data_IF_784553692514
#
_entry.id   IF_784553692514
#
_cell.length_a   1.000
_cell.length_b   1.000
_cell.length_c   1.000
_cell.angle_alpha   90.00
_cell.angle_beta   90.00
_cell.angle_gamma   90.00
#
_symmetry.space_group_name_H-M   'P 1'
#
loop_
_entity.id
_entity.type
_entity.pdbx_description
1 polymer ?
#
# COMPACT_ATOMS: atom_id res chain seq x y z
N UNK A 1 -20.60 9.94 13.18
CA UNK A 1 -19.58 8.93 12.75
C UNK A 1 -20.36 8.50 11.35
N UNK A 2 -19.44 8.61 10.56
CA UNK A 2 -19.33 8.36 9.28
C UNK A 2 -18.74 7.20 9.03
N UNK A 3 -19.23 5.68 8.52
CA UNK A 3 -18.74 5.03 8.50
C UNK A 3 -18.11 4.70 7.05
N UNK A 4 -17.16 4.21 6.79
CA UNK A 4 -16.33 4.00 5.67
C UNK A 4 -16.78 2.55 4.90
N UNK A 5 -17.20 2.74 3.88
CA UNK A 5 -17.53 1.04 3.18
C UNK A 5 -16.37 0.99 2.23
N UNK A 6 -15.76 -0.38 2.63
CA UNK A 6 -15.08 -0.72 1.65
C UNK A 6 -15.68 -1.78 1.09
N UNK A 7 -15.30 -0.91 -0.77
CA UNK A 7 -15.99 -1.05 -1.78
C UNK A 7 -15.40 -0.90 -2.93
N UNK A 8 -14.04 -0.08 -2.63
CA UNK A 8 -12.95 0.82 -3.62
C UNK A 8 -13.87 1.95 -4.51
N UNK A 9 -15.39 2.60 -4.16
CA UNK A 9 -15.68 3.50 -4.54
C UNK A 9 -15.56 4.97 -3.66
N UNK A 10 -14.17 4.92 -3.88
CA UNK A 10 -13.53 6.85 -2.83
C UNK A 10 -14.78 7.66 -2.72
N UNK A 11 -15.33 7.88 -4.14
CA UNK A 11 -16.38 9.00 -4.51
C UNK A 11 -17.77 8.69 -4.08
N UNK A 12 -18.17 7.23 -3.59
CA UNK A 12 -19.29 7.40 -2.49
C UNK A 12 -19.63 7.46 -1.03
N UNK A 13 -18.07 7.68 -0.39
CA UNK A 13 -18.02 8.00 0.65
C UNK A 13 -17.66 9.87 1.51
N UNK A 14 -18.56 10.18 1.79
CA UNK A 14 -18.95 11.18 2.20
C UNK A 14 -17.43 11.87 3.11
N UNK A 15 -16.67 10.81 3.77
CA UNK A 15 -15.47 10.70 4.85
C UNK A 15 -14.23 11.26 3.35
N UNK A 16 -14.25 10.37 2.84
CA UNK A 16 -12.74 10.96 1.84
C UNK A 16 -13.16 12.11 1.31
N UNK A 17 -14.32 12.89 0.70
CA UNK A 17 -14.23 14.25 0.16
C UNK A 17 -13.78 15.43 1.17
N UNK A 18 -13.52 14.86 2.07
CA UNK A 18 -13.26 15.61 3.66
C UNK A 18 -11.86 15.69 3.72
N UNK A 19 -10.82 14.51 3.21
CA UNK A 19 -9.90 14.10 3.60
C UNK A 19 -9.05 15.02 2.34
N UNK A 20 -7.80 15.90 1.97
CA UNK A 20 -6.87 16.19 1.17
C UNK A 20 -6.11 15.25 0.90
N UNK A 21 -6.25 15.27 -0.13
CA UNK A 21 -5.30 14.34 -1.03
C UNK A 21 -3.63 14.46 -0.92
N UNK A 22 -2.94 13.12 -0.78
CA UNK A 22 -1.43 13.62 -1.04
C UNK A 22 -1.93 13.32 -2.30
N UNK A 23 -0.50 14.06 -3.41
CA UNK A 23 -0.66 13.44 -4.84
C UNK A 23 1.16 13.87 -5.33
N UNK A 24 1.97 13.90 -4.53
CA UNK A 24 2.87 14.34 -5.00
C UNK A 24 3.82 13.14 -4.68
N UNK A 25 3.59 11.63 -5.67
CA UNK A 25 4.84 10.71 -5.47
C UNK A 25 6.23 11.18 -6.23
N UNK A 26 7.08 10.70 -6.37
CA UNK A 26 8.21 10.78 -6.92
C UNK A 26 9.03 9.83 -7.50
N UNK A 27 9.32 9.39 -8.41
CA UNK A 27 9.64 8.36 -9.32
C UNK A 27 11.35 7.67 -8.69
N UNK A 28 11.32 6.45 -8.66
CA UNK A 28 12.95 5.66 -8.33
C UNK A 28 13.67 5.22 -9.28
N UNK A 29 12.27 5.20 -10.40
CA UNK A 29 12.92 4.36 -11.37
C UNK A 29 11.59 4.75 -12.89
N UNK A 30 11.92 4.92 -14.00
CA UNK A 30 13.08 4.91 -14.64
C UNK A 30 14.05 6.20 -14.43
N UNK A 31 13.12 7.35 -14.04
CA UNK A 31 13.89 8.76 -13.96
C UNK A 31 13.82 8.97 -12.25
N UNK A 32 14.85 9.27 -11.58
CA UNK A 32 15.29 9.41 -10.17
C UNK A 32 14.82 10.81 -9.84
N UNK A 33 13.88 10.78 -9.02
CA UNK A 33 13.50 12.16 -8.51
C UNK A 33 12.58 13.11 -9.19
N UNK A 34 12.08 12.72 -10.55
CA UNK A 34 11.39 13.01 -11.67
C UNK A 34 9.72 12.64 -11.17
N UNK A 35 8.90 13.92 -11.72
CA UNK A 35 7.68 13.56 -11.24
C UNK A 35 6.69 12.28 -11.75
N UNK A 36 5.96 11.40 -10.98
CA UNK A 36 5.09 10.64 -11.32
C UNK A 36 4.51 10.67 -12.46
N UNK A 37 4.45 9.19 -13.98
CA UNK A 37 4.12 10.19 -14.90
C UNK A 37 2.36 9.94 -15.00
N UNK A 38 1.85 8.92 -13.84
CA UNK A 38 0.18 8.95 -13.85
C UNK A 38 -0.09 9.67 -12.40
N UNK A 39 -1.15 10.56 -12.29
CA UNK A 39 -1.62 11.31 -11.03
C UNK A 39 -2.00 9.82 -10.12
N UNK A 40 -1.99 10.23 -8.72
CA UNK A 40 -2.26 9.31 -7.93
C UNK A 40 -2.69 10.42 -6.59
N UNK A 41 -3.98 10.14 -6.07
CA UNK A 41 -4.48 10.40 -5.20
C UNK A 41 -4.29 9.81 -3.84
N UNK A 42 -3.53 9.78 -3.14
CA UNK A 42 -4.36 9.43 -1.27
C UNK A 42 -4.74 9.78 -0.61
N UNK A 43 -5.18 8.92 0.05
CA UNK A 43 -5.98 9.92 1.86
C UNK A 43 -6.13 8.48 2.85
N UNK A 44 -5.42 9.57 3.93
CA UNK A 44 -5.60 8.71 5.15
C UNK A 44 -6.39 8.87 6.22
N UNK A 45 -7.31 8.21 7.06
CA UNK A 45 -8.42 8.11 7.72
C UNK A 45 -8.16 7.07 9.31
N UNK A 46 -8.90 7.55 10.08
CA UNK A 46 -9.12 6.63 11.06
C UNK A 46 -9.47 6.78 12.12
N UNK A 47 -10.46 5.94 12.95
CA UNK A 47 -11.01 5.90 13.82
C UNK A 47 -10.58 5.18 15.27
N UNK A 48 -11.26 4.59 16.12
CA UNK A 48 -10.51 4.22 17.52
C UNK A 48 -10.53 1.96 17.13
N UNK A 49 -10.71 1.85 16.45
CA UNK A 49 -10.79 0.35 15.66
C UNK A 49 -9.89 0.03 14.09
N UNK A 50 -9.68 1.23 13.39
CA UNK A 50 -9.35 0.91 12.14
C UNK A 50 -8.26 2.34 11.70
N UNK A 51 -7.31 2.07 10.50
CA UNK A 51 -6.65 2.83 9.97
C UNK A 51 -6.89 2.68 8.54
N UNK A 52 -7.31 3.36 7.54
CA UNK A 52 -7.78 3.42 6.67
C UNK A 52 -7.16 3.90 5.32
N UNK A 53 -6.43 3.38 4.23
CA UNK A 53 -5.86 4.46 3.38
C UNK A 53 -6.51 4.25 2.08
N UNK A 54 -7.18 5.28 1.71
CA UNK A 54 -7.76 5.43 -0.30
C UNK A 54 -7.08 5.61 -0.91
N UNK A 55 -6.65 5.10 -2.03
CA UNK A 55 -6.09 5.39 -3.54
C UNK A 55 -6.56 5.38 -4.63
N UNK A 56 -6.35 6.50 -5.49
CA UNK A 56 -6.62 6.33 -6.72
C UNK A 56 -5.83 6.87 -7.95
N UNK A 57 -5.80 5.69 -8.34
CA UNK A 57 -4.04 5.11 -9.50
C UNK A 57 -5.00 5.46 -10.93
N UNK A 58 -4.87 7.09 -11.57
CA UNK A 58 -5.02 7.35 -12.38
C UNK A 58 -4.31 6.98 -13.65
N UNK A 59 -4.73 6.58 -14.94
CA UNK A 59 -4.11 6.03 -16.07
C UNK A 59 -4.74 6.21 -16.98
N UNK A 60 -3.50 6.78 -17.82
CA UNK A 60 -4.46 7.81 -19.36
C UNK A 60 -4.44 6.59 -20.57
N UNK A 61 -4.33 5.18 -20.26
CA UNK A 61 -4.47 3.80 -21.12
C UNK A 61 -4.94 2.84 -20.25
N UNK A 62 -6.41 3.00 -19.35
CA UNK A 62 -6.89 1.77 -18.28
C UNK A 62 -7.03 0.34 -19.33
N UNK A 63 -6.69 0.51 -20.73
CA UNK A 63 -6.42 -1.07 -20.90
C UNK A 63 -5.86 -1.38 -20.77
N UNK A 64 -4.43 -1.28 -20.83
CA UNK A 64 -3.14 -1.70 -20.78
C UNK A 64 -2.39 -1.84 -19.31
N UNK A 65 -3.67 -1.62 -18.36
CA UNK A 65 -3.08 -1.80 -16.76
C UNK A 65 -3.12 -3.58 -16.64
N UNK A 66 -1.69 -3.55 -16.48
CA UNK A 66 -1.42 -5.32 -16.39
C UNK A 66 -1.54 -5.55 -14.80
N UNK A 67 -2.74 -6.94 -14.81
CA UNK A 67 -2.46 -7.54 -13.08
C UNK A 67 -1.68 -9.41 -13.68
N UNK A 68 -0.88 -9.93 -12.98
CA UNK A 68 -0.09 -11.16 -12.52
C UNK A 68 -0.90 -11.88 -11.95
N UNK A 69 -0.13 -12.67 -11.01
CA UNK A 69 -0.60 -13.40 -10.44
C UNK A 69 -1.88 -13.27 -9.18
N UNK A 70 -2.70 -13.81 -9.32
CA UNK A 70 -3.58 -13.53 -8.57
C UNK A 70 -4.07 -14.13 -6.98
N UNK A 71 -3.00 -14.92 -6.64
CA UNK A 71 -2.69 -15.74 -5.46
C UNK A 71 -2.34 -14.12 -4.43
N UNK A 72 -2.70 -14.80 -3.31
CA UNK A 72 -2.40 -13.79 -1.93
C UNK A 72 -0.84 -13.69 -1.68
N UNK A 73 -0.20 -12.76 -1.66
CA UNK A 73 1.08 -12.46 -1.31
C UNK A 73 2.39 -12.63 -2.61
N UNK A 74 1.33 -12.90 -3.70
CA UNK A 74 2.06 -12.87 -5.04
C UNK A 74 2.89 -11.60 -5.02
N UNK A 75 4.24 -11.99 -5.84
CA UNK A 75 4.80 -10.26 -5.42
C UNK A 75 4.21 -9.35 -6.13
N UNK A 76 4.08 -8.09 -6.54
CA UNK A 76 3.62 -6.69 -6.86
C UNK A 76 4.37 -6.70 -7.71
N UNK A 77 5.46 -6.16 -8.01
CA UNK A 77 6.28 -5.22 -8.55
C UNK A 77 6.59 -5.79 -10.18
N UNK A 78 5.74 -6.29 -10.89
CA UNK A 78 5.53 -6.45 -12.14
C UNK A 78 4.34 -6.16 -12.95
N UNK A 79 3.63 -5.90 -11.89
CA UNK A 79 1.90 -5.40 -12.26
C UNK A 79 2.07 -4.06 -11.63
N UNK A 80 0.60 -3.30 -12.06
CA UNK A 80 0.03 -2.25 -11.76
C UNK A 80 -0.30 -2.66 -10.13
N UNK A 81 0.28 -1.50 -9.72
CA UNK A 81 0.31 -1.55 -8.04
C UNK A 81 0.44 -0.77 -7.39
N UNK A 82 0.32 -0.49 -5.91
CA UNK A 82 -0.24 0.36 -4.69
C UNK A 82 -0.10 -0.41 -3.20
N UNK A 83 1.02 0.03 -3.00
CA UNK A 83 1.60 -0.17 -1.51
C UNK A 83 2.14 0.98 -0.75
N UNK A 84 1.97 0.76 0.86
CA UNK A 84 1.97 1.36 1.71
C UNK A 84 3.00 0.55 2.74
N UNK A 85 3.46 1.53 3.08
CA UNK A 85 3.96 0.68 4.87
C UNK A 85 4.00 1.82 5.87
N UNK A 86 3.91 1.50 6.90
CA UNK A 86 3.24 2.00 8.32
C UNK A 86 4.36 1.53 9.22
N UNK A 87 5.05 2.18 9.82
CA UNK A 87 6.19 2.54 10.81
C UNK A 87 5.55 2.61 12.29
N UNK A 88 5.15 1.79 12.73
CA UNK A 88 4.21 2.42 13.74
C UNK A 88 5.00 2.39 15.66
N UNK A 89 6.23 2.30 15.44
CA UNK A 89 7.32 2.74 16.20
C UNK A 89 8.12 3.93 16.39
N UNK A 90 7.65 4.67 14.61
CA UNK A 90 8.58 5.65 14.39
C UNK A 90 9.56 5.13 14.40
N UNK A 91 10.66 4.02 14.19
CA UNK A 91 11.93 3.70 14.89
C UNK A 91 12.76 3.99 12.85
N UNK A 92 11.73 4.18 12.22
CA UNK A 92 12.35 3.74 10.44
C UNK A 92 12.90 2.16 10.26
N UNK A 93 12.90 1.56 11.07
CA UNK A 93 13.99 0.22 10.83
C UNK A 93 12.84 -0.66 10.83
N UNK A 94 11.64 -0.59 11.32
CA UNK A 94 10.34 -2.07 11.39
C UNK A 94 9.17 -1.55 11.02
N UNK A 95 8.18 -2.16 10.09
CA UNK A 95 7.11 -1.14 9.82
C UNK A 95 6.19 -2.40 9.48
N UNK A 96 5.09 -2.46 8.82
CA UNK A 96 4.23 -3.03 8.26
C UNK A 96 3.77 -2.81 6.86
N UNK A 97 3.80 -3.48 6.05
CA UNK A 97 3.74 -3.32 4.64
C UNK A 97 2.47 -3.81 4.02
N UNK A 98 1.34 -3.31 3.45
CA UNK A 98 0.16 -3.73 2.82
C UNK A 98 0.19 -3.10 1.27
N UNK A 99 -0.25 -4.03 0.52
CA UNK A 99 -0.53 -3.52 -1.11
C UNK A 99 -1.47 -4.49 -1.54
N UNK A 100 -2.17 -3.82 -2.83
CA UNK A 100 -2.88 -4.21 -3.47
C UNK A 100 -2.97 -3.92 -5.12
N UNK A 101 -3.20 -4.99 -6.10
CA UNK A 101 -2.99 -4.51 -7.11
C UNK A 101 -4.72 -3.69 -8.28
N UNK A 102 -5.09 -3.85 -9.06
CA UNK A 102 -5.83 -3.61 -9.41
C UNK A 102 -7.46 -4.22 -9.58
N UNK A 103 -6.76 -5.82 -9.51
CA UNK A 103 -7.62 -6.62 -9.17
C UNK A 103 -8.13 -7.11 -7.68
N UNK A 104 -7.58 -6.44 -6.62
CA UNK A 104 -7.53 -6.55 -4.94
C UNK A 104 -6.96 -7.67 -4.74
N UNK A 105 -6.00 -8.45 -5.24
CA UNK A 105 -4.85 -9.08 -4.43
C UNK A 105 -4.30 -8.05 -3.42
N UNK A 106 -4.56 -9.07 -2.44
CA UNK A 106 -3.76 -9.05 -0.51
C UNK A 106 -2.94 -9.67 -1.28
N UNK A 107 -1.63 -8.34 -0.81
CA UNK A 107 -0.28 -8.62 -0.25
C UNK A 107 -0.21 -8.11 0.93
N UNK A 108 0.55 -8.69 1.94
CA UNK A 108 1.31 -7.58 3.26
C UNK A 108 2.38 -8.38 3.65
N UNK A 109 2.91 -8.02 4.43
CA UNK A 109 4.51 -8.19 5.13
C UNK A 109 5.02 -7.23 5.94
N UNK A 110 5.95 -8.36 7.01
CA UNK A 110 5.97 -7.45 8.32
C UNK A 110 7.69 -7.11 7.49
N UNK A 111 8.30 -5.48 7.80
CA UNK A 111 9.63 -5.06 7.49
C UNK A 111 10.19 -5.23 9.06
N UNK A 112 11.51 -5.77 8.86
CA UNK A 112 12.49 -5.63 10.25
C UNK A 112 13.84 -5.35 9.85
N UNK A 113 14.50 -4.72 10.30
CA UNK A 113 16.01 -3.58 10.09
C UNK A 113 15.85 -3.45 8.82
N UNK A 114 14.75 -2.32 8.51
CA UNK A 114 15.08 -1.27 6.95
C UNK A 114 14.71 -2.53 5.94
N UNK A 115 14.51 -3.96 6.25
CA UNK A 115 14.23 -4.77 4.71
C UNK A 115 15.90 -5.44 4.70
N UNK A 116 16.73 -4.66 5.61
CA UNK A 116 18.05 -5.25 4.92
C UNK A 116 18.41 -6.70 6.13
N UNK A 117 18.28 -7.81 4.57
CA UNK A 117 18.82 -9.20 5.68
C UNK A 117 20.37 -9.28 5.03
N UNK A 118 21.06 -10.50 5.95
CA UNK A 118 22.12 -10.80 5.64
C UNK A 118 21.99 -11.39 4.83
N UNK A 119 23.56 -10.49 3.78
CA UNK A 119 23.33 -11.59 2.33
C UNK A 119 24.07 -12.96 2.55
N UNK A 120 24.51 -12.95 4.17
CA UNK A 120 24.81 -14.29 3.81
C UNK A 120 24.26 -15.75 4.30
N UNK A 121 23.19 -15.71 4.48
CA UNK A 121 22.30 -16.65 4.48
C UNK A 121 21.43 -17.48 2.94
N UNK A 122 21.98 -17.48 2.06
CA UNK A 122 21.91 -18.19 0.87
C UNK A 122 20.74 -19.71 1.30
N UNK A 123 19.66 -19.52 2.60
CA UNK A 123 19.17 -20.61 2.71
C UNK A 123 17.49 -19.87 2.67
N UNK A 124 16.51 -20.33 2.20
CA UNK A 124 15.36 -20.54 2.49
C UNK A 124 14.77 -20.79 3.75
N UNK A 125 14.71 -20.71 4.60
CA UNK A 125 14.12 -20.78 5.90
C UNK A 125 12.97 -19.77 6.22
N UNK A 126 11.99 -20.22 5.74
CA UNK A 126 10.61 -19.77 6.07
C UNK A 126 10.04 -17.89 5.46
N UNK A 127 10.27 -17.81 4.19
CA UNK A 127 9.64 -16.23 4.00
C UNK A 127 10.22 -15.57 4.23
N UNK A 128 11.43 -15.31 4.95
CA UNK A 128 12.30 -14.15 5.48
C UNK A 128 13.50 -13.62 4.20
N UNK A 129 13.21 -12.96 3.17
CA UNK A 129 14.15 -12.12 2.40
C UNK A 129 14.47 -10.72 2.73
N UNK A 130 15.72 -10.71 3.46
CA UNK A 130 16.35 -9.80 3.54
C UNK A 130 15.69 -8.39 4.64
N UNK A 131 15.25 -9.07 5.42
CA UNK A 131 14.82 -8.43 6.70
C UNK A 131 12.98 -8.35 6.63
N UNK A 132 12.35 -8.86 5.33
CA UNK A 132 11.11 -8.84 4.76
C UNK A 132 10.66 -10.20 5.17
N UNK A 133 9.16 -10.18 6.41
CA UNK A 133 8.93 -11.72 6.36
C UNK A 133 7.45 -11.43 5.89
N UNK A 134 6.73 -12.00 4.52
CA UNK A 134 6.14 -12.44 3.94
C UNK A 134 5.39 -13.94 4.35
N UNK A 135 5.75 -14.19 5.44
CA UNK A 135 4.52 -15.14 6.24
C UNK A 135 4.12 -14.71 7.30
N UNK A 136 4.77 -12.92 7.93
CA UNK A 136 3.09 -12.39 8.53
C UNK A 136 1.69 -12.11 7.89
N UNK A 137 0.95 -12.62 8.36
CA UNK A 137 -0.66 -12.75 8.24
C UNK A 137 -1.25 -11.63 8.41
N UNK A 138 -1.65 -10.63 8.16
CA UNK A 138 -2.79 -9.81 8.96
C UNK A 138 -4.39 -10.17 8.51
N UNK A 139 -5.45 -10.12 9.44
CA UNK A 139 -6.29 -10.33 9.15
C UNK A 139 -6.63 -8.56 9.03
N UNK A 140 -6.81 -8.07 7.00
CA UNK A 140 -7.41 -6.97 7.01
C UNK A 140 -8.13 -6.83 5.60
N UNK A 141 -9.23 -5.87 5.37
CA UNK A 141 -9.51 -5.50 4.08
C UNK A 141 -9.30 -4.77 3.63
N UNK A 142 -9.48 -5.05 1.69
CA UNK A 142 -9.65 -4.28 0.50
C UNK A 142 -10.39 -4.29 -0.68
N UNK A 143 -10.95 -3.39 -1.05
CA UNK A 143 -11.51 -3.95 -2.25
C UNK A 143 -11.13 -2.27 -3.11
N UNK A 144 -11.65 -2.69 -4.63
CA UNK A 144 -10.82 -1.82 -5.45
C UNK A 144 -12.05 -1.79 -6.49
N UNK A 145 -12.10 -0.80 -7.34
CA UNK A 145 -12.85 -0.52 -8.14
C UNK A 145 -12.46 -0.46 -9.86
N UNK A 146 -12.81 -0.56 -10.83
CA UNK A 146 -11.82 0.13 -12.18
C UNK A 146 -13.14 0.69 -13.13
N UNK A 147 -12.06 1.82 -13.67
CA UNK A 147 -13.44 2.44 -14.19
C UNK A 147 -12.38 3.43 -15.46
N UNK A 148 -12.50 4.12 -16.29
CA UNK A 148 -12.66 4.55 -17.17
C UNK A 148 -11.18 5.43 -17.22
N UNK A 149 -10.94 5.98 -15.73
CA UNK A 149 -9.76 6.73 -15.02
C UNK A 149 -8.60 6.00 -14.42
N UNK A 150 -8.58 4.90 -14.71
CA UNK A 150 -7.67 3.96 -14.04
C UNK A 150 -8.41 2.67 -13.18
N UNK A 151 -7.85 2.62 -11.75
CA UNK A 151 -8.68 2.29 -10.67
C UNK A 151 -8.82 2.80 -9.42
N UNK A 152 -9.13 2.35 -8.40
CA UNK A 152 -9.26 2.83 -6.86
C UNK A 152 -9.25 1.97 -6.31
N UNK A 153 -8.40 1.91 -4.87
CA UNK A 153 -8.06 1.07 -3.83
C UNK A 153 -8.80 1.60 -2.68
N UNK A 154 -9.71 0.94 -1.76
CA UNK A 154 -10.08 0.98 -0.16
C UNK A 154 -9.19 0.15 0.92
N UNK A 155 -8.40 0.29 1.42
CA UNK A 155 -7.70 -0.06 2.88
C UNK A 155 -8.72 -0.05 3.93
N UNK A 156 -8.74 -1.24 4.70
CA UNK A 156 -9.01 -1.22 5.75
C UNK A 156 -8.33 -2.07 7.15
N UNK A 157 -7.50 -1.20 7.74
CA UNK A 157 -6.48 -1.83 8.75
C UNK A 157 -6.82 -1.81 10.10
N UNK A 158 -7.27 -3.35 10.53
CA UNK A 158 -8.04 -3.24 12.05
C UNK A 158 -6.74 -2.84 13.10
N UNK A 159 -6.46 -2.02 13.88
CA UNK A 159 -5.79 -1.44 14.74
C UNK A 159 -5.02 -2.48 16.04
N UNK A 160 -5.74 -4.10 16.18
CA UNK A 160 -5.41 -4.82 16.45
C UNK A 160 -4.55 -5.82 15.25
N UNK A 161 -4.06 -5.75 14.77
CA UNK A 161 -3.62 -6.77 13.08
C UNK A 161 -2.17 -5.46 13.26
N UNK A 162 -2.03 -4.81 13.93
CA UNK A 162 -0.70 -4.31 13.54
C UNK A 162 -0.43 -3.99 15.63
N UNK A 163 0.90 -4.05 15.50
CA UNK A 163 1.94 -3.54 16.71
C UNK A 163 1.92 -1.67 17.01
N UNK A 164 1.75 -1.26 18.22
CA UNK A 164 2.71 -0.22 18.13
C UNK A 164 3.27 0.23 19.80
N UNK A 165 3.47 1.31 19.50
CA UNK A 165 3.60 1.87 20.88
C UNK A 165 2.28 2.24 22.17
N UNK A 166 2.45 2.35 23.19
CA UNK A 166 1.41 2.29 24.11
C UNK A 166 1.35 3.73 24.35
N UNK A 167 0.52 4.74 24.87
CA UNK A 167 0.69 6.34 24.80
C UNK A 167 -0.84 6.91 24.31
N UNK A 168 -1.11 8.08 24.63
CA UNK A 168 -2.65 8.79 24.10
C UNK A 168 -1.92 9.73 22.35
N UNK A 169 -0.79 9.79 22.49
CA UNK A 169 -0.33 10.28 21.66
C UNK A 169 0.44 9.82 20.97
N UNK A 170 0.30 9.29 19.42
CA UNK A 170 0.91 8.27 18.75
C UNK A 170 1.45 8.95 17.55
N UNK A 171 3.04 9.00 17.07
CA UNK A 171 3.60 9.32 15.64
C UNK A 171 3.54 8.30 14.87
N UNK A 172 3.31 8.10 13.93
CA UNK A 172 3.81 7.19 12.82
C UNK A 172 4.70 7.31 11.84
N UNK A 173 5.46 6.50 11.02
CA UNK A 173 5.65 6.42 9.87
C UNK A 173 5.37 6.64 8.76
N UNK A 174 4.93 6.88 7.57
CA UNK A 174 4.24 6.61 6.06
C UNK A 174 5.36 6.50 5.16
N UNK A 175 4.98 5.59 4.40
CA UNK A 175 5.64 5.81 2.77
C UNK A 175 4.32 5.03 1.97
N UNK A 176 4.38 5.33 0.76
CA UNK A 176 3.47 5.22 -0.36
C UNK A 176 5.09 4.60 -1.67
N UNK A 177 4.42 3.74 -2.32
CA UNK A 177 4.61 2.86 -4.07
C UNK A 177 3.18 2.54 -4.51
N UNK A 178 3.78 3.44 -5.79
CA UNK A 178 2.68 2.95 -6.53
C UNK A 178 3.93 2.43 -7.87
N UNK A 179 3.45 1.31 -8.64
CA UNK A 179 3.78 0.34 -9.74
C UNK A 179 3.06 1.10 -10.89
N UNK A 180 3.82 1.30 -11.80
CA UNK A 180 2.93 1.34 -13.50
C UNK A 180 3.78 0.62 -14.43
N UNK A 181 3.12 -1.01 -14.41
CA UNK A 181 3.96 -1.44 -15.78
C UNK A 181 4.06 -1.24 -16.79
N UNK A 182 3.12 -0.28 -17.69
CA UNK A 182 3.54 0.07 -18.55
C UNK A 182 4.69 0.76 -18.99
N UNK A 183 5.24 1.61 -18.13
CA UNK A 183 6.28 2.64 -17.77
C UNK A 183 7.32 1.97 -17.28
N UNK A 184 7.27 0.99 -16.55
CA UNK A 184 8.59 0.16 -15.73
C UNK A 184 8.89 0.98 -14.72
N UNK A 185 7.48 1.66 -14.16
CA UNK A 185 7.59 2.79 -13.20
C UNK A 185 7.49 2.44 -11.80
N UNK A 186 8.30 3.28 -10.82
CA UNK A 186 8.26 2.61 -9.35
C UNK A 186 8.27 4.15 -8.85
N UNK A 187 7.21 4.88 -8.23
CA UNK A 187 7.02 6.21 -7.74
C UNK A 187 6.63 5.79 -6.16
#
# INVERSE_FOLDING_TARGET
>A
NSNITIDGKISSDKVWSNVKPITSLTQITPNFGSPISEDTQIRIAYNDFYFYVSVICFDSSPEKIQVGDSRRDAALNDEDSFLFIIDTFNDQQNGFLFGTNSDGKEFDAQINNEGVGNRSSNRQQGGVIGGTNINWDASWDVAVEKGSYGWSAEFAIPLRSIRFSPGKTKTWGINFQRNISKNTEIA
#
